data_IF_413263163869
#
_entry.id   IF_413263163869
#
_cell.length_a   1.000
_cell.length_b   1.000
_cell.length_c   1.000
_cell.angle_alpha   90.00
_cell.angle_beta   90.00
_cell.angle_gamma   90.00
#
_symmetry.space_group_name_H-M   'P 1'
#
loop_
_entity.id
_entity.type
_entity.pdbx_description
1 polymer ?
#
# COMPACT_ATOMS: atom_id res chain seq x y z
N UNK A 1 -21.97 16.65 19.15
CA UNK A 1 -21.46 15.61 19.24
C UNK A 1 -21.49 13.99 19.25
N UNK A 2 -21.65 12.84 18.74
CA UNK A 2 -22.08 11.69 18.69
C UNK A 2 -20.93 10.97 19.47
N UNK A 3 -22.16 10.05 20.61
CA UNK A 3 -21.72 9.59 21.24
C UNK A 3 -22.09 7.49 21.36
N UNK A 4 -22.86 7.79 21.02
CA UNK A 4 -23.51 6.50 20.21
C UNK A 4 -22.82 5.64 19.25
N UNK A 5 -22.17 4.73 19.44
CA UNK A 5 -20.73 3.93 18.78
C UNK A 5 -21.36 3.51 17.23
N UNK A 6 -22.96 3.19 17.23
CA UNK A 6 -23.37 2.37 15.84
C UNK A 6 -23.46 3.70 14.96
N UNK A 7 -24.63 4.66 15.56
CA UNK A 7 -24.21 6.02 14.53
C UNK A 7 -22.86 6.83 14.61
N UNK A 8 -21.83 6.71 15.27
CA UNK A 8 -20.26 6.77 14.89
C UNK A 8 -20.00 6.06 13.55
N UNK A 9 -20.10 4.77 13.78
CA UNK A 9 -19.78 3.88 12.90
C UNK A 9 -20.23 4.07 11.41
N UNK A 10 -22.33 4.34 11.38
CA UNK A 10 -22.73 4.61 10.40
C UNK A 10 -21.76 5.64 9.67
N UNK A 11 -21.60 6.59 10.40
CA UNK A 11 -21.56 7.44 10.07
C UNK A 11 -20.05 8.02 8.99
N UNK A 12 -19.16 7.24 10.11
CA UNK A 12 -17.95 7.10 9.07
C UNK A 12 -17.43 6.50 7.83
N UNK A 13 -18.59 4.81 7.93
CA UNK A 13 -18.72 4.39 6.87
C UNK A 13 -19.42 5.24 5.75
N UNK A 14 -20.58 6.02 5.86
CA UNK A 14 -20.86 6.86 4.94
C UNK A 14 -20.35 7.94 4.43
N UNK A 15 -19.58 8.42 5.65
CA UNK A 15 -18.61 9.78 4.75
C UNK A 15 -17.62 9.30 3.95
N UNK A 16 -16.90 8.11 4.33
CA UNK A 16 -15.85 7.32 3.27
C UNK A 16 -16.55 7.43 2.23
N UNK A 17 -17.95 6.28 2.12
CA UNK A 17 -18.34 6.36 0.86
C UNK A 17 -18.87 7.39 0.11
N UNK A 18 -18.99 8.49 0.52
CA UNK A 18 -19.19 9.37 -0.49
C UNK A 18 -17.85 10.17 -0.84
N UNK A 19 -17.05 9.91 0.21
CA UNK A 19 -15.56 10.63 -0.18
C UNK A 19 -15.17 9.85 -1.56
N UNK A 20 -14.95 8.66 -1.16
CA UNK A 20 -14.47 8.13 -2.43
C UNK A 20 -15.16 7.94 -4.19
N UNK A 21 -16.43 8.18 -3.94
CA UNK A 21 -17.07 8.67 -5.11
C UNK A 21 -17.09 9.72 -5.23
N UNK A 22 -16.67 11.02 -4.81
CA UNK A 22 -16.70 12.29 -5.14
C UNK A 22 -15.68 12.80 -6.63
N UNK A 23 -14.92 11.69 -6.85
CA UNK A 23 -13.85 11.82 -8.27
C UNK A 23 -14.75 11.02 -9.61
N UNK A 24 -15.57 10.59 -9.25
CA UNK A 24 -17.15 10.36 -10.40
C UNK A 24 -17.95 10.52 -10.45
N UNK A 25 -18.47 11.94 -9.29
CA UNK A 25 -19.28 13.01 -9.42
C UNK A 25 -18.67 14.22 -10.32
N UNK A 26 -17.25 14.47 -9.48
CA UNK A 26 -17.06 15.94 -10.39
C UNK A 26 -15.78 15.53 -11.18
N UNK A 27 -16.42 15.32 -13.21
CA UNK A 27 -15.84 14.97 -13.83
C UNK A 27 -14.91 15.81 -14.51
N UNK A 28 -14.52 17.41 -14.32
CA UNK A 28 -14.54 17.67 -15.02
C UNK A 28 -12.73 18.12 -14.93
N UNK A 29 -11.46 18.61 -15.58
CA UNK A 29 -9.99 18.71 -16.03
C UNK A 29 -9.66 19.14 -14.61
N UNK A 30 -9.86 20.04 -14.14
CA UNK A 30 -9.65 20.99 -13.22
C UNK A 30 -10.13 19.93 -11.67
N UNK A 31 -10.84 19.24 -11.97
CA UNK A 31 -11.54 18.41 -10.50
C UNK A 31 -10.27 16.91 -10.73
N UNK A 32 -10.30 16.07 -12.11
CA UNK A 32 -9.01 15.44 -11.87
C UNK A 32 -7.81 15.89 -11.79
N UNK A 33 -7.42 17.28 -11.98
CA UNK A 33 -6.25 17.52 -11.15
C UNK A 33 -5.90 17.36 -10.14
N UNK A 34 -7.24 17.85 -9.17
CA UNK A 34 -7.36 17.87 -7.71
C UNK A 34 -7.46 16.66 -7.16
N UNK A 35 -7.63 15.09 -7.88
CA UNK A 35 -8.10 14.05 -7.47
C UNK A 35 -6.71 13.18 -7.66
N UNK A 36 -6.14 13.92 -8.25
CA UNK A 36 -4.59 12.94 -8.61
C UNK A 36 -3.99 13.49 -7.36
N UNK A 37 -3.83 14.93 -6.82
CA UNK A 37 -2.76 15.30 -5.76
C UNK A 37 -3.78 14.45 -4.35
N UNK A 38 -5.04 14.40 -4.28
CA UNK A 38 -5.66 13.83 -2.96
C UNK A 38 -7.11 12.29 -3.84
N UNK A 39 -6.00 11.96 -3.43
CA UNK A 39 -6.55 10.25 -3.96
C UNK A 39 -7.88 9.96 -2.86
N UNK A 40 -8.70 9.14 -2.80
CA UNK A 40 -9.63 9.02 -2.03
C UNK A 40 -9.17 8.42 -0.84
N UNK A 41 -8.07 8.06 -0.37
CA UNK A 41 -7.56 7.63 0.71
C UNK A 41 -7.20 8.92 1.97
N UNK A 42 -6.77 9.81 1.00
CA UNK A 42 -6.34 11.20 1.28
C UNK A 42 -7.36 11.87 1.62
N UNK A 43 -8.59 12.05 0.70
CA UNK A 43 -9.70 12.90 1.12
C UNK A 43 -10.43 12.32 2.85
N UNK A 44 -10.51 10.72 2.61
CA UNK A 44 -11.00 9.81 3.73
C UNK A 44 -10.27 10.76 4.69
N UNK A 45 -8.63 10.14 5.09
CA UNK A 45 -7.95 10.32 5.73
C UNK A 45 -8.15 11.77 6.38
N UNK A 46 -8.10 13.11 5.34
CA UNK A 46 -8.26 14.80 5.82
C UNK A 46 -9.71 14.74 6.37
N UNK A 47 -10.40 14.42 5.19
CA UNK A 47 -11.89 14.80 5.73
C UNK A 47 -12.40 14.18 7.28
N UNK A 48 -11.89 13.58 7.56
CA UNK A 48 -12.49 12.52 8.46
C UNK A 48 -12.03 12.94 9.80
N UNK A 49 -10.11 13.55 9.89
CA UNK A 49 -9.45 14.06 10.36
C UNK A 49 -10.21 15.37 11.14
N UNK A 50 -10.29 16.29 10.02
CA UNK A 50 -11.19 17.33 10.27
C UNK A 50 -12.65 17.53 10.94
N UNK A 51 -13.06 16.50 10.73
CA UNK A 51 -14.43 16.10 11.82
C UNK A 51 -14.10 15.86 13.01
N UNK A 52 -13.03 14.96 13.11
CA UNK A 52 -13.08 14.21 14.70
C UNK A 52 -11.73 16.14 15.10
N UNK A 53 -11.58 16.86 14.66
CA UNK A 53 -10.80 17.68 15.10
C UNK A 53 -12.25 18.93 15.89
N UNK A 54 -13.04 18.84 14.66
CA UNK A 54 -14.61 19.77 14.90
C UNK A 54 -15.36 19.38 15.95
N UNK A 55 -14.55 18.08 16.90
CA UNK A 55 -15.41 17.06 17.97
C UNK A 55 -16.84 16.83 17.17
N UNK A 56 -16.98 16.41 16.10
CA UNK A 56 -18.48 15.88 15.20
C UNK A 56 -18.37 14.59 16.67
N UNK A 57 -17.80 13.38 17.10
CA UNK A 57 -17.96 13.08 18.02
C UNK A 57 -17.08 12.76 19.34
N UNK A 58 -17.65 11.86 20.21
CA UNK A 58 -16.68 11.70 21.68
C UNK A 58 -15.53 10.42 21.17
N UNK A 59 -14.74 10.97 21.59
CA UNK A 59 -13.54 9.86 21.52
C UNK A 59 -13.17 8.77 22.16
N UNK A 60 -13.96 9.26 23.83
CA UNK A 60 -14.11 8.13 24.50
C UNK A 60 -15.34 7.32 24.35
N UNK A 61 -16.22 8.12 23.92
CA UNK A 61 -17.31 7.16 24.04
C UNK A 61 -17.92 6.49 23.38
N UNK A 62 -17.03 6.46 21.69
CA UNK A 62 -17.27 5.69 20.53
C UNK A 62 -15.18 4.86 21.08
N UNK A 63 -15.14 4.82 21.76
CA UNK A 63 -13.67 3.97 21.89
C UNK A 63 -13.75 2.82 21.90
N UNK A 64 -14.98 1.90 22.77
CA UNK A 64 -15.08 0.61 22.32
C UNK A 64 -15.37 -0.13 21.40
N UNK A 65 -16.22 0.79 20.64
CA UNK A 65 -16.55 0.06 18.81
C UNK A 65 -15.43 0.63 18.23
N UNK A 66 -14.58 1.67 17.88
CA UNK A 66 -13.48 1.64 17.21
C UNK A 66 -12.71 0.36 17.86
N UNK A 67 -12.60 -0.17 18.89
CA UNK A 67 -11.27 -1.01 19.10
C UNK A 67 -11.93 -2.36 18.72
N UNK A 68 -12.97 -2.65 18.93
CA UNK A 68 -13.59 -3.70 18.55
C UNK A 68 -13.98 -4.11 16.81
N UNK A 69 -13.93 -3.14 16.08
CA UNK A 69 -14.00 -2.82 14.70
C UNK A 69 -12.55 -2.67 13.61
N UNK A 70 -11.77 -2.03 14.44
CA UNK A 70 -10.66 -1.88 13.46
C UNK A 70 -9.73 -2.87 13.22
N UNK A 71 -9.01 -3.42 14.25
CA UNK A 71 -8.11 -4.74 14.29
C UNK A 71 -8.63 -6.10 13.36
N UNK A 72 -10.16 -6.24 13.97
CA UNK A 72 -10.92 -7.58 12.88
C UNK A 72 -10.91 -7.29 11.58
N UNK A 73 -11.24 -5.94 11.13
CA UNK A 73 -11.59 -5.85 9.98
C UNK A 73 -10.38 -5.42 9.11
N UNK A 74 -9.05 -4.77 9.91
CA UNK A 74 -7.67 -4.67 9.40
C UNK A 74 -7.16 -6.45 8.98
N UNK A 75 -6.93 -7.13 9.81
CA UNK A 75 -6.82 -8.66 9.78
C UNK A 75 -7.22 -9.25 8.41
N UNK A 76 -8.49 -9.32 8.54
CA UNK A 76 -9.46 -9.56 7.20
C UNK A 76 -9.35 -9.22 6.21
N UNK A 77 -9.33 -8.04 5.81
CA UNK A 77 -8.64 -7.31 4.95
C UNK A 77 -7.09 -7.99 4.00
N UNK A 78 -6.32 -8.13 5.44
CA UNK A 78 -5.07 -8.65 4.94
C UNK A 78 -5.04 -9.57 4.47
N UNK A 79 -5.36 -10.49 5.04
CA UNK A 79 -5.94 -12.15 4.35
C UNK A 79 -6.64 -12.17 3.12
N UNK A 80 -7.74 -11.23 2.96
CA UNK A 80 -8.67 -11.26 1.50
C UNK A 80 -7.36 -10.47 0.48
N UNK A 81 -6.45 -9.33 0.82
CA UNK A 81 -5.94 -8.73 0.04
C UNK A 81 -4.71 -10.11 -0.44
N UNK A 82 -4.05 -10.66 0.38
CA UNK A 82 -3.23 -11.70 -0.19
C UNK A 82 -3.88 -12.95 -0.66
N UNK A 83 -5.07 -13.28 -0.85
CA UNK A 83 -5.39 -14.01 -1.81
C UNK A 83 -5.14 -13.97 -3.07
N UNK A 84 -5.11 -12.40 -3.20
CA UNK A 84 -5.04 -12.30 -5.08
C UNK A 84 -3.25 -12.55 -5.28
N UNK A 85 -2.47 -13.18 -4.27
CA UNK A 85 -0.83 -12.80 -4.41
C UNK A 85 -0.54 -14.57 -5.17
N UNK A 86 -1.02 -14.95 -6.77
CA UNK A 86 -0.40 -15.95 -7.70
C UNK A 86 0.72 -16.17 -7.63
N UNK A 87 1.40 -16.17 -6.80
CA UNK A 87 2.95 -16.48 -6.50
C UNK A 87 3.30 -17.67 -8.23
N UNK A 88 2.62 -18.18 -8.15
CA UNK A 88 3.10 -19.47 -9.33
C UNK A 88 2.90 -18.16 -10.66
N UNK A 89 2.24 -17.12 -10.97
CA UNK A 89 2.09 -16.52 -12.23
C UNK A 89 3.03 -15.33 -12.08
N UNK A 90 3.24 -14.59 -10.40
CA UNK A 90 4.42 -13.57 -11.09
C UNK A 90 6.20 -14.42 -11.10
N UNK A 91 6.03 -15.45 -11.00
CA UNK A 91 7.61 -16.33 -11.25
C UNK A 91 7.46 -16.56 -12.67
N UNK A 92 6.54 -16.68 -13.60
CA UNK A 92 6.40 -16.10 -15.28
C UNK A 92 7.14 -14.75 -15.38
N UNK A 93 7.03 -13.89 -14.86
CA UNK A 93 7.82 -12.83 -14.90
C UNK A 93 8.85 -12.63 -15.85
N UNK A 94 9.68 -13.58 -15.49
CA UNK A 94 11.08 -13.79 -15.38
C UNK A 94 12.10 -13.11 -14.60
N UNK A 95 13.50 -13.77 -14.85
CA UNK A 95 14.01 -13.57 -13.80
C UNK A 95 14.37 -11.70 -14.17
N UNK A 96 14.43 -10.79 -14.71
CA UNK A 96 14.83 -9.76 -15.08
C UNK A 96 13.88 -8.90 -14.45
N UNK A 97 12.62 -9.03 -14.75
CA UNK A 97 11.50 -8.08 -13.51
C UNK A 97 11.67 -8.59 -12.34
N UNK A 98 11.96 -9.95 -12.34
CA UNK A 98 12.18 -9.91 -10.79
C UNK A 98 13.15 -9.21 -9.68
N UNK A 99 14.23 -9.76 -10.88
CA UNK A 99 15.48 -8.71 -10.23
C UNK A 99 15.32 -7.07 -10.13
N UNK A 100 14.66 -6.22 -11.14
CA UNK A 100 13.75 -5.09 -11.31
C UNK A 100 13.29 -4.46 -10.26
N UNK A 101 12.34 -5.82 -9.70
CA UNK A 101 11.45 -5.32 -9.10
C UNK A 101 12.39 -5.54 -7.18
N UNK A 102 12.93 -6.71 -6.98
CA UNK A 102 13.32 -6.58 -5.55
C UNK A 102 14.57 -5.46 -5.93
N UNK A 103 15.15 -4.98 -6.65
CA UNK A 103 16.29 -3.86 -7.13
C UNK A 103 15.36 -2.17 -6.23
N UNK A 104 14.32 -2.17 -7.03
CA UNK A 104 13.21 -1.25 -6.32
C UNK A 104 13.17 -0.92 -5.10
N UNK A 105 12.72 -2.36 -4.42
CA UNK A 105 12.28 -2.85 -3.07
C UNK A 105 13.32 -2.10 -2.53
N UNK A 106 15.07 -2.40 -2.57
CA UNK A 106 15.98 -2.52 -1.62
C UNK A 106 16.47 -1.28 -1.87
N UNK A 107 16.23 -0.34 -2.67
CA UNK A 107 16.46 1.08 -2.94
C UNK A 107 15.92 1.80 -2.67
N UNK A 108 14.46 1.83 -2.19
CA UNK A 108 13.49 2.24 -1.61
C UNK A 108 13.68 2.05 0.07
N UNK A 109 14.06 0.93 0.48
CA UNK A 109 14.05 0.95 1.84
C UNK A 109 15.57 1.47 2.24
N UNK A 110 16.69 1.30 1.20
CA UNK A 110 17.88 1.93 1.86
C UNK A 110 17.45 3.56 1.28
N UNK A 111 16.60 4.02 0.56
CA UNK A 111 15.93 5.73 0.36
C UNK A 111 15.50 6.07 1.78
N UNK A 112 14.90 5.51 2.20
CA UNK A 112 14.17 5.53 3.70
C UNK A 112 15.23 5.40 4.80
N UNK A 113 16.04 4.62 4.60
CA UNK A 113 17.24 4.17 6.01
C UNK A 113 18.14 6.12 6.19
N UNK A 114 18.67 5.87 4.65
CA UNK A 114 19.48 7.39 4.68
C UNK A 114 18.84 8.74 4.99
N UNK A 115 17.61 8.69 4.35
CA UNK A 115 16.72 9.81 4.65
C UNK A 115 16.74 10.05 6.27
N UNK A 116 15.86 8.89 6.65
CA UNK A 116 15.76 9.23 8.22
C UNK A 116 17.01 9.70 9.09
N UNK A 117 18.29 8.78 8.68
CA UNK A 117 19.53 8.99 8.89
C UNK A 117 19.87 10.70 9.35
N UNK A 118 19.17 11.26 8.18
CA UNK A 118 19.73 12.40 7.95
C UNK A 118 18.25 13.31 8.89
N UNK A 119 17.48 13.20 8.63
CA UNK A 119 15.84 13.68 9.22
C UNK A 119 15.61 13.81 10.39
N UNK A 120 16.25 12.53 11.09
CA UNK A 120 15.85 11.97 12.32
C UNK A 120 15.79 12.90 13.38
N UNK A 121 16.46 13.99 13.33
CA UNK A 121 16.73 14.96 14.23
C UNK A 121 15.35 16.34 14.16
N UNK A 122 14.95 16.29 13.26
CA UNK A 122 13.52 17.18 12.38
C UNK A 122 12.66 16.93 12.44
N UNK A 123 12.73 15.39 12.34
CA UNK A 123 10.96 14.64 12.04
C UNK A 123 10.52 14.18 13.42
N UNK A 124 11.13 14.35 14.40
CA UNK A 124 10.78 13.88 16.03
C UNK A 124 11.07 12.82 16.46
N UNK A 125 10.80 12.78 17.98
CA UNK A 125 10.97 11.19 18.39
C UNK A 125 9.98 10.52 17.69
N UNK A 126 9.85 9.12 17.41
CA UNK A 126 9.33 7.75 17.14
C UNK A 126 8.81 8.01 15.70
N UNK A 127 9.31 9.12 14.69
CA UNK A 127 8.86 8.86 13.24
C UNK A 127 9.35 8.15 12.60
N UNK A 128 10.46 7.31 12.88
CA UNK A 128 10.34 6.39 12.65
C UNK A 128 9.82 4.91 12.15
N UNK A 129 8.92 5.15 13.36
CA UNK A 129 7.81 4.32 13.13
C UNK A 129 6.74 4.55 11.85
N UNK A 130 6.07 5.92 11.97
CA UNK A 130 5.31 6.27 10.88
C UNK A 130 6.33 5.96 9.23
N UNK A 131 7.46 6.25 9.10
CA UNK A 131 8.29 5.97 8.20
C UNK A 131 8.41 4.91 7.76
N UNK A 132 8.17 4.05 8.60
CA UNK A 132 8.62 2.39 8.41
C UNK A 132 7.32 1.85 7.93
N UNK A 133 5.99 2.56 8.48
CA UNK A 133 4.65 2.05 7.93
C UNK A 133 4.23 2.84 6.58
N UNK A 134 4.84 4.07 6.78
CA UNK A 134 4.90 4.64 4.47
C UNK A 134 6.03 3.43 3.67
N UNK A 135 6.88 3.16 4.52
CA UNK A 135 8.42 2.48 3.80
C UNK A 135 7.22 1.00 3.37
N UNK A 136 6.92 0.28 4.00
CA UNK A 136 5.90 -0.68 3.67
C UNK A 136 4.67 -0.33 2.58
N UNK A 137 4.16 0.85 2.89
CA UNK A 137 3.41 1.30 1.55
C UNK A 137 3.86 1.50 0.82
N UNK A 138 5.45 2.19 0.62
CA UNK A 138 6.25 1.99 -0.73
C UNK A 138 6.33 0.95 -1.39
N UNK A 139 6.52 -0.54 -0.19
CA UNK A 139 7.14 -1.68 -0.84
C UNK A 139 5.96 -2.83 -1.41
N UNK A 140 4.64 -2.53 -0.90
CA UNK A 140 3.38 -3.01 -0.77
C UNK A 140 2.30 -2.73 -1.24
N UNK A 141 1.95 -1.36 -0.94
CA UNK A 141 0.93 -0.75 -1.00
C UNK A 141 0.19 -0.42 0.61
N UNK A 142 -1.13 0.21 0.13
CA UNK A 142 -1.72 1.03 1.75
C UNK A 142 -2.43 -0.16 2.85
N UNK A 143 -2.25 -1.30 2.20
CA UNK A 143 -2.43 -2.37 3.27
C UNK A 143 -1.90 -2.71 4.19
N UNK A 144 -0.30 -2.90 3.08
CA UNK A 144 1.17 -3.06 4.38
C UNK A 144 1.20 -2.33 5.31
N UNK A 145 0.84 -0.45 4.99
CA UNK A 145 0.98 0.70 5.86
C UNK A 145 0.51 0.76 6.84
N UNK A 146 -0.84 0.56 6.75
CA UNK A 146 -1.67 -0.11 7.90
C UNK A 146 -1.62 -1.40 8.88
N UNK A 147 -0.85 -2.89 8.49
CA UNK A 147 -0.25 -3.50 8.77
C UNK A 147 0.58 -3.16 9.87
N UNK A 148 1.52 -2.36 9.40
CA UNK A 148 3.25 -1.63 10.09
C UNK A 148 2.29 -0.37 11.26
N UNK A 149 1.52 -0.32 11.25
CA UNK A 149 1.40 1.21 11.16
C UNK A 149 0.70 0.76 12.66
N UNK A 150 -0.33 -0.29 12.66
CA UNK A 150 -0.83 -1.50 13.61
C UNK A 150 0.03 -1.92 14.72
N UNK A 151 1.48 -2.73 13.95
CA UNK A 151 2.15 -3.70 14.52
C UNK A 151 3.44 -2.85 15.16
N UNK A 152 3.65 -1.31 14.76
CA UNK A 152 4.23 -0.38 15.50
C UNK A 152 3.95 0.42 16.30
N UNK A 153 2.42 0.75 16.53
CA UNK A 153 1.52 1.48 17.63
C UNK A 153 2.07 2.62 17.22
N UNK A 154 1.90 3.10 15.79
CA UNK A 154 2.02 4.16 15.26
C UNK A 154 0.85 5.25 15.79
N UNK A 155 1.04 6.60 16.05
CA UNK A 155 -0.25 7.31 16.29
C UNK A 155 -0.29 8.33 15.11
N UNK A 156 -1.86 8.36 15.55
CA UNK A 156 -2.55 9.03 14.10
C UNK A 156 -1.97 10.17 13.70
N UNK A 157 -1.42 11.47 14.43
CA UNK A 157 -0.88 11.93 14.18
C UNK A 157 0.11 11.90 13.18
N UNK A 158 1.08 11.83 13.51
CA UNK A 158 2.80 11.28 13.24
C UNK A 158 2.39 10.51 11.94
N UNK A 159 1.14 9.49 11.77
CA UNK A 159 0.58 8.69 10.61
C UNK A 159 0.17 9.78 9.56
N UNK A 160 -0.37 11.12 9.97
CA UNK A 160 -0.93 11.98 9.19
C UNK A 160 0.25 12.92 7.98
N UNK A 161 1.30 13.46 9.11
CA UNK A 161 2.25 13.85 8.14
C UNK A 161 2.65 12.28 7.02
N UNK A 162 2.89 11.12 7.43
CA UNK A 162 3.31 10.06 6.11
C UNK A 162 2.42 10.45 5.10
N UNK A 163 0.96 10.21 5.40
CA UNK A 163 0.15 10.09 4.18
C UNK A 163 0.30 11.39 3.61
N UNK A 164 0.58 12.29 4.38
CA UNK A 164 0.48 13.96 3.22
C UNK A 164 1.58 13.71 2.48
N UNK A 165 2.98 12.97 2.60
CA UNK A 165 4.00 12.76 1.90
C UNK A 165 3.91 11.73 0.83
N UNK A 166 3.40 10.83 1.21
CA UNK A 166 2.81 9.67 0.32
C UNK A 166 1.98 10.27 -0.73
N UNK A 167 0.83 10.83 -0.56
CA UNK A 167 -0.03 11.74 -1.73
C UNK A 167 1.01 12.45 -2.70
N UNK A 168 1.47 13.33 -2.19
CA UNK A 168 2.32 14.51 -3.11
C UNK A 168 3.77 13.76 -3.70
N UNK A 169 4.50 13.10 -3.16
CA UNK A 169 5.70 11.99 -3.21
C UNK A 169 5.09 11.37 -4.58
N UNK A 170 4.38 10.46 -4.09
CA UNK A 170 3.92 9.05 -5.21
C UNK A 170 3.75 10.01 -6.37
N UNK A 171 2.06 11.08 -6.24
CA UNK A 171 1.55 11.70 -7.16
C UNK A 171 2.93 12.63 -8.50
N UNK A 172 3.78 12.76 -7.84
CA UNK A 172 4.85 13.66 -8.58
C UNK A 172 5.68 12.81 -9.05
N UNK A 173 5.84 11.46 -8.51
CA UNK A 173 7.04 9.92 -8.93
C UNK A 173 5.63 9.57 -10.49
N UNK A 174 4.49 9.46 -9.99
CA UNK A 174 3.80 8.70 -10.93
C UNK A 174 4.23 9.65 -12.27
N UNK A 175 3.93 11.29 -12.01
CA UNK A 175 4.03 11.85 -13.67
C UNK A 175 5.43 11.97 -13.77
N UNK A 176 6.71 11.97 -13.02
CA UNK A 176 7.98 11.52 -13.21
C UNK A 176 8.20 10.19 -14.44
N UNK A 177 7.78 9.10 -13.89
CA UNK A 177 7.64 7.93 -14.55
C UNK A 177 6.96 7.57 -15.53
N UNK A 178 5.76 8.39 -15.96
CA UNK A 178 5.14 8.73 -16.88
C UNK A 178 6.30 9.58 -18.09
N UNK A 179 6.69 10.29 -17.85
CA UNK A 179 7.56 11.28 -18.79
C UNK A 179 8.30 9.89 -18.93
N UNK A 180 9.29 9.65 -18.36
CA UNK A 180 10.64 9.32 -18.31
C UNK A 180 10.18 7.78 -19.41
N UNK A 181 9.52 6.77 -19.47
CA UNK A 181 8.62 5.82 -19.67
C UNK A 181 8.94 6.53 -21.21
N UNK A 182 7.99 7.75 -21.66
CA UNK A 182 8.11 7.72 -23.04
C UNK A 182 9.40 7.71 -23.78
N UNK A 183 10.56 8.04 -23.26
CA UNK A 183 12.08 7.81 -23.42
C UNK A 183 12.31 6.87 -23.17
N UNK A 184 11.52 5.97 -23.51
CA UNK A 184 12.60 4.07 -23.56
C UNK A 184 13.30 4.21 -24.96
N UNK A 185 13.29 4.34 -26.02
CA UNK A 185 14.17 4.26 -27.05
C UNK A 185 15.68 4.87 -26.60
N UNK A 186 15.69 5.74 -26.18
CA UNK A 186 17.12 6.40 -25.49
C UNK A 186 17.31 5.88 -24.26
N UNK A 187 16.93 5.74 -23.28
CA UNK A 187 17.19 4.88 -22.44
C UNK A 187 17.82 3.26 -22.66
N UNK A 188 17.38 2.30 -23.22
CA UNK A 188 17.11 0.97 -23.68
C UNK A 188 18.87 1.04 -24.36
N UNK A 189 18.36 1.75 -25.34
CA UNK A 189 19.89 2.27 -26.25
C UNK A 189 21.00 2.70 -25.20
N UNK A 190 20.98 3.40 -24.02
CA UNK A 190 21.90 3.46 -23.24
C UNK A 190 22.40 2.26 -22.23
N UNK A 191 21.55 1.60 -21.94
CA UNK A 191 21.36 0.62 -21.11
C UNK A 191 22.10 -0.57 -21.82
N UNK A 192 21.58 -0.50 -23.04
CA UNK A 192 22.08 -1.86 -23.69
C UNK A 192 21.02 -2.84 -23.40
N UNK A 193 19.80 -2.85 -23.43
CA UNK A 193 18.70 -3.57 -22.64
C UNK A 193 18.46 -4.36 -24.22
N UNK A 194 17.94 -5.61 -24.05
CA UNK A 194 16.95 -6.63 -24.17
C UNK A 194 15.69 -6.68 -24.20
N UNK A 195 14.81 -6.44 -24.93
CA UNK A 195 13.02 -6.00 -25.09
C UNK A 195 12.67 -7.24 -25.23
N UNK A 196 13.50 -7.91 -26.14
CA UNK A 196 12.46 -9.47 -26.74
C UNK A 196 11.65 -9.80 -26.37
N UNK A 197 12.13 -9.92 -24.48
CA UNK A 197 11.39 -11.21 -23.76
C UNK A 197 10.01 -10.73 -22.86
N UNK A 198 9.81 -8.79 -23.23
CA UNK A 198 8.78 -8.15 -22.76
C UNK A 198 7.54 -8.72 -23.34
N UNK A 199 7.89 -8.29 -24.92
CA UNK A 199 6.51 -8.64 -26.05
C UNK A 199 5.76 -9.96 -25.44
N UNK A 200 7.16 -10.82 -25.65
CA UNK A 200 6.13 -12.31 -25.49
C UNK A 200 5.23 -12.65 -23.79
N UNK A 201 5.86 -12.58 -22.75
CA UNK A 201 5.88 -12.25 -21.71
C UNK A 201 3.82 -11.84 -21.70
N UNK A 202 4.16 -10.00 -22.24
CA UNK A 202 2.98 -9.57 -22.12
C UNK A 202 1.45 -9.96 -23.05
N UNK A 203 1.91 -10.52 -23.91
CA UNK A 203 1.20 -11.35 -24.77
C UNK A 203 0.18 -12.76 -24.43
N UNK A 204 0.96 -13.42 -23.64
CA UNK A 204 0.64 -14.14 -22.87
C UNK A 204 -0.26 -14.54 -21.79
N UNK A 205 0.04 -13.50 -20.67
CA UNK A 205 -0.78 -13.20 -19.65
C UNK A 205 -1.80 -12.35 -20.52
N UNK A 206 -1.91 -11.86 -21.26
CA UNK A 206 -3.02 -10.42 -21.53
C UNK A 206 -4.17 -11.72 -22.02
N UNK A 207 -3.58 -12.95 -22.65
CA UNK A 207 -4.48 -14.29 -23.40
C UNK A 207 -4.96 -14.94 -22.05
N UNK A 208 -4.32 -15.04 -21.58
CA UNK A 208 -4.97 -15.56 -19.92
C UNK A 208 -6.27 -14.51 -19.27
N UNK A 209 -5.49 -12.89 -19.23
CA UNK A 209 -6.49 -12.34 -18.94
C UNK A 209 -7.85 -12.06 -19.26
N UNK A 210 -8.27 -12.33 -20.41
CA UNK A 210 -9.40 -12.56 -21.32
C UNK A 210 -10.10 -13.88 -21.30
N UNK A 211 -9.35 -14.90 -21.02
CA UNK A 211 -9.90 -16.30 -20.64
C UNK A 211 -10.94 -16.26 -19.25
N UNK A 212 -10.33 -15.74 -18.34
CA UNK A 212 -10.97 -15.42 -16.98
C UNK A 212 -11.95 -14.64 -16.52
N UNK A 213 -12.95 -14.23 -17.62
CA UNK A 213 -13.81 -13.39 -17.20
C UNK A 213 -15.46 -14.19 -16.70
N UNK A 214 -15.00 -14.88 -14.90
CA UNK A 214 -16.26 -14.77 -14.71
C UNK A 214 -17.02 -13.64 -13.66
N UNK A 215 -18.26 -13.91 -13.51
CA UNK A 215 -18.97 -12.57 -12.56
C UNK A 215 -18.55 -12.37 -11.46
N UNK A 216 -18.67 -11.86 -10.48
CA UNK A 216 -18.85 -11.69 -9.41
C UNK A 216 -20.44 -11.99 -9.12
N UNK A 217 -20.41 -12.95 -8.09
CA UNK A 217 -21.81 -13.36 -7.32
C UNK A 217 -21.64 -13.49 -5.98
N UNK A 218 -22.88 -13.15 -5.18
CA UNK A 218 -23.21 -12.38 -3.96
C UNK A 218 -22.78 -13.68 -2.65
N UNK A 219 -22.39 -15.42 -3.32
CA UNK A 219 -21.76 -15.86 -2.75
C UNK A 219 -20.59 -15.98 -2.36
N UNK A 220 -19.71 -15.60 -3.93
CA UNK A 220 -18.26 -15.37 -3.20
C UNK A 220 -18.20 -14.44 -2.50
N UNK A 221 -19.25 -13.24 -2.38
CA UNK A 221 -18.70 -12.20 -1.27
C UNK A 221 -18.68 -12.65 0.06
N UNK A 222 -20.08 -13.28 0.79
CA UNK A 222 -20.21 -13.40 2.10
C UNK A 222 -18.94 -14.94 2.35
N UNK A 223 -18.72 -15.58 1.31
CA UNK A 223 -17.79 -16.48 1.63
C UNK A 223 -16.01 -15.68 1.85
N UNK A 224 -16.08 -14.93 1.46
CA UNK A 224 -14.63 -14.21 1.68
C UNK A 224 -14.99 -13.20 2.80
N UNK A 225 -16.07 -12.76 3.08
CA UNK A 225 -16.06 -11.95 4.53
C UNK A 225 -15.90 -12.81 5.47
N UNK A 226 -16.59 -14.19 5.17
CA UNK A 226 -16.88 -14.92 6.34
C UNK A 226 -15.44 -15.64 6.63
N UNK A 227 -14.97 -15.87 5.47
CA UNK A 227 -13.27 -16.33 6.20
C UNK A 227 -12.37 -15.67 6.25
N UNK A 228 -12.25 -14.35 5.64
CA UNK A 228 -11.58 -13.39 5.90
C UNK A 228 -11.57 -13.10 7.77
N UNK A 229 -13.29 -12.73 8.27
CA UNK A 229 -13.23 -12.63 9.41
C UNK A 229 -13.00 -13.98 10.29
N UNK A 230 -13.13 -15.31 10.39
CA UNK A 230 -12.78 -16.29 10.47
C UNK A 230 -11.06 -16.05 10.97
N UNK A 231 -10.77 -16.33 9.33
CA UNK A 231 -9.25 -16.03 10.00
C UNK A 231 -8.59 -14.57 10.30
N UNK A 232 -8.90 -13.65 11.08
CA UNK A 232 -8.71 -12.38 11.64
C UNK A 232 -9.18 -13.13 13.13
N UNK A 233 -10.04 -13.49 13.45
CA UNK A 233 -10.01 -14.11 14.96
C UNK A 233 -9.51 -14.83 15.42
N UNK A 234 -9.03 -16.34 14.77
CA UNK A 234 -8.04 -17.42 15.02
C UNK A 234 -7.18 -16.46 14.91
N UNK A 235 -6.35 -15.34 14.08
CA UNK A 235 -5.41 -15.38 14.18
C UNK A 235 -5.03 -13.84 15.31
N UNK A 236 -5.90 -13.49 15.49
CA UNK A 236 -5.69 -13.01 16.93
C UNK A 236 -5.72 -13.61 18.04
N UNK A 237 -6.40 -14.73 18.76
CA UNK A 237 -5.87 -15.52 19.59
C UNK A 237 -4.37 -16.02 19.26
N UNK A 238 -4.26 -16.47 18.46
CA UNK A 238 -2.79 -17.29 17.97
C UNK A 238 -2.19 -16.30 18.17
N UNK A 239 -2.06 -15.04 17.84
CA UNK A 239 -0.82 -14.42 17.61
C UNK A 239 -1.19 -13.30 19.47
N UNK A 240 -2.03 -13.64 20.32
CA UNK A 240 -2.17 -13.49 21.24
C UNK A 240 -1.13 -14.37 22.63
N UNK A 241 -1.44 -15.46 21.99
CA UNK A 241 -1.07 -17.20 22.56
C UNK A 241 0.30 -17.11 22.42
N UNK A 242 0.79 -16.99 21.09
CA UNK A 242 2.19 -16.75 20.62
C UNK A 242 3.32 -15.90 21.92
N UNK A 243 2.72 -14.75 21.79
CA UNK A 243 3.27 -13.27 22.48
C UNK A 243 3.36 -13.99 23.71
N UNK A 244 2.41 -14.55 24.52
CA UNK A 244 2.68 -15.29 26.08
C UNK A 244 4.03 -16.03 26.16
N UNK A 245 4.10 -16.85 25.04
CA UNK A 245 5.47 -17.30 25.13
C UNK A 245 7.05 -16.94 24.22
N UNK A 246 6.33 -16.19 23.60
CA UNK A 246 7.53 -15.16 22.86
C UNK A 246 7.64 -13.77 22.84
N UNK A 247 8.28 -13.05 23.62
CA UNK A 247 7.92 -11.90 23.68
C UNK A 247 8.76 -10.67 23.26
N UNK A 248 9.30 -11.76 21.49
CA UNK A 248 9.96 -10.97 20.93
C UNK A 248 9.29 -10.06 19.79
N UNK A 249 8.19 -10.51 19.65
CA UNK A 249 6.86 -9.09 18.98
C UNK A 249 5.56 -9.00 19.84
N UNK A 250 5.08 -7.91 19.64
CA UNK A 250 4.14 -7.71 20.47
C UNK A 250 3.15 -8.68 19.80
N UNK A 251 1.36 -8.74 20.41
CA UNK A 251 0.46 -9.86 20.16
C UNK A 251 -0.07 -9.01 18.49
N UNK A 252 0.24 -7.78 18.50
CA UNK A 252 -0.60 -7.11 17.01
C UNK A 252 0.42 -7.55 16.02
N UNK A 253 1.81 -7.51 16.18
CA UNK A 253 3.12 -7.65 14.90
C UNK A 253 2.60 -9.32 15.04
N UNK A 254 2.32 -10.53 16.10
CA UNK A 254 1.94 -11.84 15.13
C UNK A 254 1.05 -11.64 14.46
N UNK A 255 -0.03 -11.27 15.26
CA UNK A 255 -1.39 -11.56 14.37
C UNK A 255 -1.30 -11.08 13.12
N UNK A 256 -0.35 -10.43 12.62
CA UNK A 256 0.02 -9.70 11.12
C UNK A 256 0.24 -10.24 10.27
N UNK A 257 2.07 -11.05 11.28
CA UNK A 257 2.60 -12.15 10.42
C UNK A 257 1.89 -13.30 9.99
N UNK A 258 0.83 -13.82 10.88
CA UNK A 258 0.63 -15.10 10.88
C UNK A 258 -1.04 -14.84 9.38
N UNK A 259 -1.24 -13.90 9.93
CA UNK A 259 -2.53 -13.34 8.44
C UNK A 259 -1.97 -13.05 7.13
N UNK A 260 -0.44 -12.63 7.09
CA UNK A 260 -0.20 -12.48 6.01
C UNK A 260 0.36 -13.77 5.97
N UNK A 261 1.08 -14.87 6.20
CA UNK A 261 1.33 -16.07 6.06
C UNK A 261 0.14 -16.78 5.33
N UNK A 262 -0.94 -17.02 5.70
CA UNK A 262 -2.40 -17.93 5.54
C UNK A 262 -2.64 -17.08 4.47
N UNK A 263 -2.76 -15.85 4.18
CA UNK A 263 -3.16 -14.80 2.41
C UNK A 263 -2.38 -15.88 1.73
N UNK A 264 -1.31 -15.68 1.95
CA UNK A 264 0.17 -16.36 0.81
C UNK A 264 -0.17 -17.72 0.53
N UNK A 265 -0.42 -19.20 1.49
CA UNK A 265 -0.95 -19.98 1.43
C UNK A 265 -2.13 -20.27 0.96
N UNK A 266 -3.26 -19.75 1.61
CA UNK A 266 -4.02 -19.75 0.74
C UNK A 266 -4.61 -19.00 -0.91
N UNK A 267 -3.69 -18.05 -0.82
CA UNK A 267 -3.49 -18.40 -2.29
C UNK A 267 -2.93 -18.61 -3.69
N UNK A 268 -2.31 -19.69 -3.07
CA UNK A 268 -1.80 -21.24 -3.53
C UNK A 268 -3.06 -22.59 -4.05
N UNK A 269 -4.29 -22.33 -3.25
CA UNK A 269 -4.93 -23.09 -3.24
C UNK A 269 -5.90 -22.34 -4.24
N UNK A 270 -7.30 -23.52 -4.37
CA UNK A 270 -8.34 -22.49 -5.65
C UNK A 270 -9.31 -21.79 -4.88
N UNK A 271 -8.78 -21.20 -3.34
CA UNK A 271 -9.65 -20.43 -2.57
C UNK A 271 -8.84 -18.64 -2.86
N UNK A 272 -8.06 -18.91 -3.50
CA UNK A 272 -6.89 -17.40 -4.19
C UNK A 272 -7.71 -17.16 -5.65
N UNK A 273 -8.67 -18.25 -6.16
CA UNK A 273 -9.08 -17.67 -7.20
C UNK A 273 -10.39 -17.33 -7.33
N UNK A 274 -11.39 -17.34 -6.12
CA UNK A 274 -12.43 -16.38 -5.93
C UNK A 274 -12.41 -15.31 -6.30
N UNK A 275 -13.53 -14.62 -7.03
CA UNK A 275 -13.49 -13.32 -7.51
C UNK A 275 -14.40 -12.75 -6.31
N UNK A 276 -14.31 -11.35 -6.26
CA UNK A 276 -14.74 -10.30 -5.46
C UNK A 276 -13.75 -9.88 -4.17
N UNK A 277 -12.44 -10.51 -4.19
CA UNK A 277 -11.13 -10.00 -3.48
C UNK A 277 -10.68 -8.86 -3.66
N UNK A 278 -10.86 -8.28 -4.79
CA UNK A 278 -10.11 -6.83 -4.72
C UNK A 278 -11.21 -5.78 -4.17
N UNK A 279 -12.63 -6.11 -4.79
CA UNK A 279 -13.71 -5.54 -4.43
C UNK A 279 -13.86 -5.07 -2.63
N UNK A 280 -13.70 -6.43 -1.97
CA UNK A 280 -13.90 -6.66 -0.57
C UNK A 280 -12.98 -6.10 0.15
N UNK A 281 -12.04 -6.04 -0.14
CA UNK A 281 -10.39 -5.63 0.26
C UNK A 281 -10.63 -4.44 0.08
N UNK A 282 -10.60 -3.80 -0.92
CA UNK A 282 -11.21 -2.61 -1.05
C UNK A 282 -12.09 -1.43 0.03
N UNK A 283 -13.16 -2.40 0.24
CA UNK A 283 -14.63 -1.81 1.18
C UNK A 283 -13.65 -1.72 2.02
N UNK A 284 -12.81 -2.71 3.03
CA UNK A 284 -12.22 -2.82 4.24
C UNK A 284 -11.46 -1.81 4.50
N UNK A 285 -10.41 -2.10 3.51
CA UNK A 285 -9.43 -0.54 3.75
C UNK A 285 -10.19 0.28 3.59
N UNK A 286 -10.86 0.71 3.10
CA UNK A 286 -11.66 2.41 3.46
C UNK A 286 -12.10 2.47 4.78
N UNK A 287 -12.94 1.69 4.95
CA UNK A 287 -13.77 1.33 6.39
C UNK A 287 -12.31 1.59 7.63
N UNK A 288 -11.05 0.97 7.82
CA UNK A 288 -9.93 1.05 8.40
C UNK A 288 -9.74 2.17 8.57
N UNK A 289 -9.70 3.02 7.29
CA UNK A 289 -8.60 4.11 7.14
C UNK A 289 -9.79 5.11 7.77
N UNK A 290 -11.21 5.29 7.35
CA UNK A 290 -11.79 6.20 7.96
C UNK A 290 -12.05 6.08 9.86
N UNK A 291 -11.55 4.40 10.02
CA UNK A 291 -11.76 4.67 11.75
C UNK A 291 -10.50 4.78 12.45
N UNK A 292 -9.32 4.87 11.77
CA UNK A 292 -8.26 5.46 12.13
C UNK A 292 -8.07 6.80 12.28
N UNK A 293 -8.61 7.59 10.52
CA UNK A 293 -8.65 9.17 10.58
C UNK A 293 -9.47 9.90 11.50
N UNK A 294 -10.92 9.22 12.05
CA UNK A 294 -11.40 9.53 13.29
C UNK A 294 -11.02 9.59 14.46
N UNK A 295 -10.11 9.46 14.69
CA UNK A 295 -8.79 9.61 15.59
C UNK A 295 -7.68 10.43 16.15
N UNK A 296 -7.13 10.54 14.48
CA UNK A 296 -6.55 12.24 14.13
C UNK A 296 -6.59 13.78 14.49
N UNK A 297 -6.08 14.47 14.89
CA UNK A 297 -6.39 15.47 15.11
C UNK A 297 -5.53 16.52 14.24
N UNK A 298 -6.50 17.54 13.36
CA UNK A 298 -5.39 18.07 12.37
C UNK A 298 -4.60 19.37 12.97
N UNK A 299 -4.68 19.55 14.25
CA UNK A 299 -3.70 20.83 15.23
C UNK A 299 -2.69 20.68 15.31
N UNK A 300 -2.29 19.25 14.54
CA UNK A 300 -0.75 18.16 14.60
C UNK A 300 0.11 18.62 13.91
N UNK A 301 -0.42 19.17 12.92
CA UNK A 301 0.47 18.87 11.38
C UNK A 301 1.45 20.15 11.06
N UNK A 302 1.87 20.76 12.33
CA UNK A 302 2.62 21.95 11.94
C UNK A 302 4.33 21.17 10.90
N UNK A 303 4.71 20.34 10.92
CA UNK A 303 6.12 20.22 10.63
C UNK A 303 5.91 19.48 9.22
N UNK A 304 4.92 19.56 8.40
CA UNK A 304 4.69 18.80 7.09
C UNK A 304 5.82 18.85 5.76
N UNK A 305 6.42 20.36 6.09
CA UNK A 305 7.42 20.66 5.11
C UNK A 305 8.59 19.86 4.90
N UNK A 306 9.21 19.26 6.90
CA UNK A 306 10.19 18.58 6.72
C UNK A 306 9.88 16.99 6.09
N UNK A 307 8.78 16.77 6.60
CA UNK A 307 8.27 15.44 5.74
C UNK A 307 8.36 15.23 4.45
N UNK A 308 7.54 15.99 3.95
CA UNK A 308 7.92 16.36 2.37
C UNK A 308 9.41 16.55 1.53
N UNK A 309 10.08 16.84 2.72
CA UNK A 309 11.94 17.11 1.64
C UNK A 309 12.58 15.59 2.14
N UNK A 310 11.96 15.32 3.30
CA UNK A 310 12.80 13.65 3.62
C UNK A 310 12.36 12.64 2.77
N UNK A 311 10.90 12.58 2.32
CA UNK A 311 10.41 12.19 1.07
C UNK A 311 10.65 12.23 -0.37
N UNK A 312 11.46 13.58 -0.88
CA UNK A 312 12.02 14.00 -1.95
C UNK A 312 13.44 13.32 -1.79
N UNK A 313 13.94 13.40 -1.18
CA UNK A 313 15.27 12.47 -0.92
C UNK A 313 15.37 11.20 -0.70
N UNK A 314 14.21 10.36 -0.17
CA UNK A 314 14.07 9.00 -0.43
C UNK A 314 14.10 8.89 -1.96
N UNK A 315 13.19 9.54 -2.70
CA UNK A 315 12.68 9.43 -4.65
C UNK A 315 14.08 9.73 -5.12
N UNK A 316 14.83 10.72 -4.93
CA UNK A 316 16.09 10.62 -5.45
C UNK A 316 17.33 9.55 -5.03
N UNK A 317 17.39 9.05 -4.04
CA UNK A 317 18.31 8.33 -3.89
C UNK A 317 17.66 6.99 -4.37
N UNK A 318 16.31 6.46 -4.19
CA UNK A 318 15.78 5.55 -5.12
C UNK A 318 16.48 5.41 -6.73
N UNK A 319 15.69 6.39 -7.27
CA UNK A 319 16.05 7.02 -8.70
C UNK A 319 17.82 6.76 -9.14
N UNK A 320 18.54 7.21 -8.16
CA UNK A 320 19.76 7.35 -8.43
C UNK A 320 20.56 5.62 -8.51
N UNK A 321 19.51 4.51 -7.80
CA UNK A 321 20.40 3.76 -7.29
C UNK A 321 19.75 2.99 -8.70
N UNK A 322 18.54 3.45 -8.76
CA UNK A 322 17.43 2.54 -9.99
C UNK A 322 18.09 2.26 -11.44
N UNK A 323 18.29 4.03 -11.80
CA UNK A 323 19.75 4.72 -13.05
C UNK A 323 20.89 3.81 -12.87
N UNK A 324 21.69 3.57 -11.70
CA UNK A 324 23.12 2.45 -11.72
C UNK A 324 22.70 1.20 -11.91
N UNK A 325 21.72 0.78 -11.32
CA UNK A 325 21.53 -0.87 -11.34
C UNK A 325 20.70 -1.39 -13.00
N UNK A 326 19.95 -0.32 -13.31
CA UNK A 326 19.48 -0.56 -14.63
C UNK A 326 20.64 -0.56 -15.72
N UNK A 327 21.73 0.43 -15.24
CA UNK A 327 23.13 0.34 -16.89
C UNK A 327 23.67 -1.25 -15.79
N UNK A 328 24.18 -1.34 -15.31
CA UNK A 328 24.97 -2.74 -14.47
C UNK A 328 24.15 -3.60 -14.94
N UNK A 329 23.03 -3.62 -14.60
CA UNK A 329 21.94 -5.39 -14.86
C UNK A 329 21.34 -5.37 -16.49
N UNK A 330 21.46 -4.54 -17.70
CA UNK A 330 20.85 -3.83 -18.50
C UNK A 330 19.68 -4.10 -18.62
N UNK A 331 18.87 -3.29 -17.52
CA UNK A 331 17.62 -3.63 -17.44
C UNK A 331 16.96 -2.40 -18.56
N UNK A 332 15.50 -2.66 -18.75
CA UNK A 332 14.81 -1.89 -20.29
C UNK A 332 14.25 -0.96 -18.77
N UNK A 333 13.47 0.55 -19.53
CA UNK A 333 13.12 1.71 -18.57
C UNK A 333 11.57 0.55 -18.84
N UNK A 334 11.16 0.09 -19.16
CA UNK A 334 9.76 -0.61 -18.66
C UNK A 334 10.04 -1.41 -17.33
N UNK A 335 10.94 -2.31 -17.57
CA UNK A 335 11.10 -3.28 -16.03
C UNK A 335 11.22 -1.94 -15.07
N UNK A 336 12.36 -0.63 -15.20
CA UNK A 336 12.35 -0.25 -14.05
C UNK A 336 11.66 0.44 -13.45
N UNK A 337 10.72 1.29 -14.51
CA UNK A 337 9.97 1.78 -14.43
C UNK A 337 8.42 1.46 -13.09
N UNK A 338 7.94 0.17 -14.11
CA UNK A 338 6.98 -0.74 -13.73
C UNK A 338 7.50 -1.40 -12.57
N UNK A 339 8.53 -2.05 -11.87
CA UNK A 339 9.12 -2.17 -11.06
C UNK A 339 8.95 -1.26 -9.80
N UNK A 340 9.59 0.08 -10.62
CA UNK A 340 9.30 1.20 -9.14
C UNK A 340 7.88 1.50 -9.00
N UNK A 341 7.01 1.83 -9.70
CA UNK A 341 5.90 1.86 -9.55
C UNK A 341 5.04 0.76 -8.99
N UNK A 342 5.13 -0.54 -9.13
CA UNK A 342 4.54 -1.61 -8.54
C UNK A 342 4.94 -1.76 -6.96
N UNK A 343 6.08 -0.95 -7.00
CA UNK A 343 6.41 -0.78 -5.35
C UNK A 343 5.64 0.06 -4.50
N UNK A 344 5.85 2.16 -5.44
CA UNK A 344 5.51 2.95 -4.83
C UNK A 344 4.00 3.06 -4.87
N UNK A 345 2.96 2.93 -5.99
CA UNK A 345 1.49 2.93 -6.17
C UNK A 345 0.84 1.71 -6.37
N UNK A 346 1.51 0.97 -6.02
CA UNK A 346 0.93 -0.58 -6.17
C UNK A 346 -0.31 -1.19 -7.42
N UNK A 347 -1.01 -1.65 -6.82
CA UNK A 347 -2.18 -2.01 -8.20
C UNK A 347 -2.74 -0.94 -9.00
N UNK A 348 -2.86 0.21 -8.21
CA UNK A 348 -3.59 1.53 -8.79
C UNK A 348 -3.01 2.11 -9.94
N UNK A 349 -1.80 1.97 -9.67
CA UNK A 349 -0.74 2.78 -10.57
C UNK A 349 -0.03 2.17 -11.93
N UNK A 350 0.70 0.97 -10.90
CA UNK A 350 1.40 0.23 -11.77
C UNK A 350 1.13 -0.18 -13.46
N UNK A 351 -0.57 -0.25 -13.61
CA UNK A 351 -0.78 -1.22 -14.71
C UNK A 351 -1.39 -0.14 -15.87
N UNK A 352 -1.43 1.24 -14.69
CA UNK A 352 -1.76 2.01 -15.45
C UNK A 352 -0.75 2.69 -16.60
N UNK A 353 0.88 2.75 -16.30
CA UNK A 353 1.82 2.95 -16.34
C UNK A 353 2.23 1.82 -17.49
N UNK A 354 2.12 0.07 -16.97
CA UNK A 354 2.47 -0.65 -18.51
C UNK A 354 1.58 -0.19 -19.22
N UNK A 355 0.34 0.60 -19.33
CA UNK A 355 -0.87 0.46 -20.21
C UNK A 355 -0.11 1.62 -21.07
N UNK A 356 0.56 2.43 -20.59
CA UNK A 356 1.14 3.75 -21.20
C UNK A 356 1.70 3.35 -21.96
N UNK A 357 3.08 2.33 -21.78
CA UNK A 357 4.41 1.73 -22.58
C UNK A 357 3.75 0.84 -23.86
N UNK A 358 2.54 -0.28 -23.17
CA UNK A 358 1.29 -1.29 -24.18
C UNK A 358 0.51 -1.90 -23.42
N UNK A 359 -0.75 -1.96 -24.09
CA UNK A 359 -1.83 -2.61 -23.58
C UNK A 359 -1.44 -3.93 -23.45
N UNK A 360 -0.81 -4.38 -23.96
CA UNK A 360 -0.64 -5.86 -23.58
C UNK A 360 -0.17 -6.06 -22.26
N UNK A 361 0.81 -5.29 -21.80
CA UNK A 361 1.78 -5.42 -20.55
C UNK A 361 0.95 -5.06 -19.41
N UNK A 362 -0.22 -4.71 -19.49
CA UNK A 362 -1.36 -3.91 -18.01
C UNK A 362 -1.20 -5.42 -17.32
N UNK A 363 -1.14 -6.52 -17.29
CA UNK A 363 -0.86 -7.62 -16.71
C UNK A 363 -0.26 -7.48 -15.70
N UNK A 364 1.39 -7.46 -16.67
CA UNK A 364 2.71 -7.66 -15.81
C UNK A 364 2.72 -6.52 -14.63
N UNK A 365 1.81 -5.03 -14.64
CA UNK A 365 1.93 -4.36 -14.15
C UNK A 365 1.34 -4.61 -12.72
N UNK A 366 0.24 -5.50 -13.07
CA UNK A 366 -0.67 -5.80 -11.67
C UNK A 366 0.28 -7.17 -11.11
N UNK A 367 0.56 -8.15 -11.68
CA UNK A 367 0.86 -8.89 -10.75
C UNK A 367 3.00 -8.41 -10.39
N UNK A 368 3.62 -7.19 -10.39
CA UNK A 368 4.57 -6.85 -10.10
C UNK A 368 4.26 -6.22 -8.61
N UNK A 369 3.18 -5.41 -9.16
CA UNK A 369 2.05 -4.51 -7.86
C UNK A 369 1.68 -5.79 -6.61
N UNK A 370 1.33 -7.38 -6.70
CA UNK A 370 1.00 -7.72 -5.99
C UNK A 370 1.84 -8.93 -5.59
N UNK A 371 2.95 -8.60 -5.89
CA UNK A 371 4.27 -9.36 -5.40
C UNK A 371 4.53 -8.11 -4.56
N UNK A 372 4.54 -7.06 -4.25
CA UNK A 372 4.64 -5.83 -3.74
C UNK A 372 3.74 -6.41 -2.15
N UNK A 373 2.53 -6.59 -2.15
CA UNK A 373 1.53 -7.02 -0.89
C UNK A 373 2.52 -8.05 -0.05
N UNK A 374 3.48 -9.20 -0.77
CA UNK A 374 3.91 -10.32 0.10
C UNK A 374 4.96 -9.68 0.37
N UNK A 375 5.75 -8.66 0.27
CA UNK A 375 7.11 -8.58 0.54
C UNK A 375 6.48 -7.11 1.47
N UNK A 376 5.57 -6.33 1.57
CA UNK A 376 5.81 -5.15 2.09
C UNK A 376 5.76 -4.79 3.13
N UNK A 377 4.80 -5.74 4.09
CA UNK A 377 5.15 -5.83 5.35
C UNK A 377 5.95 -6.39 5.99
N UNK A 378 6.49 -7.03 5.70
CA UNK A 378 7.88 -7.56 6.16
C UNK A 378 9.39 -6.78 5.86
N UNK A 379 9.14 -6.15 4.58
CA UNK A 379 10.27 -4.95 3.84
C UNK A 379 10.18 -4.18 4.97
N UNK A 380 8.99 -3.30 5.31
CA UNK A 380 8.84 -1.94 6.10
C UNK A 380 9.11 -2.14 7.65
N UNK A 381 8.66 -3.40 8.12
CA UNK A 381 9.20 -3.52 9.79
C UNK A 381 10.65 -3.79 9.66
N UNK A 382 11.40 -4.35 8.61
CA UNK A 382 12.63 -4.53 8.85
C UNK A 382 13.58 -3.19 8.90
N UNK A 383 12.77 -2.16 7.84
CA UNK A 383 13.89 -0.88 7.62
C UNK A 383 13.29 0.05 8.50
N UNK A 384 11.74 0.11 9.35
CA UNK A 384 11.86 0.77 10.68
C UNK A 384 12.71 0.03 11.45
N UNK A 385 12.98 -1.03 12.03
CA UNK A 385 13.71 -1.66 12.87
C UNK A 385 15.48 -1.05 13.13
N UNK A 386 15.44 -0.94 11.53
CA UNK A 386 16.94 -0.13 11.39
C UNK A 386 17.06 0.94 11.45
N UNK A 387 15.90 2.05 11.14
CA UNK A 387 15.44 3.20 11.55
C UNK A 387 15.65 3.57 13.17
N UNK A 388 15.03 3.06 13.99
CA UNK A 388 15.02 2.80 15.36
C UNK A 388 16.25 2.80 15.77
N UNK A 389 17.39 2.56 15.17
CA UNK A 389 19.12 3.21 15.69
C UNK A 389 19.11 4.14 15.87
N UNK A 390 18.58 5.54 15.38
CA UNK A 390 18.67 6.96 15.36
C UNK A 390 17.65 7.52 16.32
N UNK A 391 16.49 7.12 16.90
CA UNK A 391 15.50 7.18 17.12
C UNK A 391 14.89 6.93 18.71
#
# INVERSE_FOLDING_TARGET
MIKDGFLYLAALIFAAAVLVNLPKIFKGKKAQVFFNFAPPIVLIYLGLMLLCTMKVWDLSATSAVYKSVKNPILYAMLFIMLLRCDLKKIIKLGPKMLIGFFAATLSIGLGFFVSYAIFHQLLGAGSWKALGALCGSWMGGGGNMLAIQAALDVDEATMAYALVMDSICATLYVMFLLWAIGNHEKFNKWTKADTSIIDGVGAALEEEAKANTKPLVWQNIILLLGSGLLVSAVSMELGSMINAHLSFFDSTTWTVLIVSVLGIVFALTPFGKIKGTEEISNVMLYIVIALIASRADLGAVGNAPIWLLAGFVILLIHVAIMIALSKILKLDIFTCCVASLANIGGTATAPVLAGAYSNALVPVGIMMALLGYVIGTGGGLVVANLMSIFG
#
